data_IF_247283206161
#
_entry.id   IF_247283206161
#
_cell.length_a   1.000
_cell.length_b   1.000
_cell.length_c   1.000
_cell.angle_alpha   90.00
_cell.angle_beta   90.00
_cell.angle_gamma   90.00
#
_symmetry.space_group_name_H-M   'P 1'
#
loop_
_entity.id
_entity.type
_entity.pdbx_description
1 polymer ?
#
# COMPACT_ATOMS: atom_id res chain seq x y z
N UNK A 1 -7.01 31.37 13.15
CA UNK A 1 -5.82 31.07 12.22
C UNK A 1 -5.62 29.41 11.36
N UNK A 2 -6.18 29.12 10.47
CA UNK A 2 -6.25 27.42 10.37
C UNK A 2 -4.62 26.86 10.01
N UNK A 3 -3.71 26.30 10.92
CA UNK A 3 -2.44 26.06 9.98
C UNK A 3 -2.47 25.27 9.66
N UNK A 4 -3.33 24.50 8.83
CA UNK A 4 -3.22 23.26 7.62
C UNK A 4 -3.22 24.22 6.24
N UNK A 5 -3.53 25.59 6.13
CA UNK A 5 -4.00 26.16 4.45
C UNK A 5 -2.37 27.02 4.74
N UNK A 6 -1.77 27.44 5.67
CA UNK A 6 -0.52 27.76 5.86
C UNK A 6 0.63 26.33 5.61
N UNK A 7 0.36 25.46 5.51
CA UNK A 7 1.26 24.19 4.96
C UNK A 7 0.86 24.15 3.69
N UNK A 8 0.02 24.11 3.46
CA UNK A 8 0.14 23.87 1.77
C UNK A 8 0.09 24.63 1.38
N UNK A 9 0.04 26.25 1.59
CA UNK A 9 0.86 27.17 0.32
C UNK A 9 2.43 26.75 0.74
N UNK A 10 2.90 26.30 1.55
CA UNK A 10 4.53 26.07 1.78
C UNK A 10 5.13 25.05 0.76
N UNK A 11 4.26 23.79 1.57
CA UNK A 11 4.43 22.63 -0.29
C UNK A 11 3.99 22.80 -1.30
N UNK A 12 3.04 23.89 -2.00
CA UNK A 12 3.33 23.92 -3.22
C UNK A 12 4.68 24.75 -4.11
N UNK A 13 4.62 25.90 -3.16
CA UNK A 13 6.15 26.92 -2.75
C UNK A 13 7.34 25.98 -3.65
N UNK A 14 7.64 24.96 -2.74
CA UNK A 14 8.82 24.31 -2.57
C UNK A 14 8.56 23.09 -4.02
N UNK A 15 7.58 23.10 -4.66
CA UNK A 15 6.94 22.15 -5.16
C UNK A 15 7.03 20.69 -4.74
N UNK A 16 6.74 20.41 -3.65
CA UNK A 16 6.47 19.50 -3.18
C UNK A 16 4.54 19.29 -2.84
N UNK A 17 4.27 18.87 -4.28
CA UNK A 17 3.01 18.91 -3.79
C UNK A 17 2.51 17.77 -3.05
N UNK A 18 0.70 17.39 -3.14
CA UNK A 18 0.38 16.00 -2.69
C UNK A 18 0.86 15.11 -3.50
N UNK A 19 1.69 14.30 -4.23
CA UNK A 19 1.36 13.35 -4.55
C UNK A 19 0.30 13.01 -4.62
N UNK A 20 -0.47 12.88 -5.43
CA UNK A 20 -1.83 12.92 -5.70
C UNK A 20 -1.90 11.25 -5.57
N UNK A 21 -2.82 11.12 -3.87
CA UNK A 21 -2.23 9.71 -3.21
C UNK A 21 -3.45 8.74 -4.41
N UNK A 22 -2.92 8.15 -4.75
CA UNK A 22 -3.09 6.69 -5.50
C UNK A 22 -4.52 6.81 -4.54
N UNK A 23 -5.52 6.93 -5.49
CA UNK A 23 -7.00 6.68 -4.83
C UNK A 23 -6.75 5.19 -4.58
N UNK A 24 -7.05 5.25 -2.91
CA UNK A 24 -6.88 4.31 -2.45
C UNK A 24 -8.16 3.05 -2.75
N UNK A 25 -8.33 3.12 -3.85
CA UNK A 25 -9.31 1.60 -4.46
C UNK A 25 -8.48 1.03 -3.72
N UNK A 26 -8.87 0.30 -2.50
CA UNK A 26 -7.88 -0.83 -2.04
C UNK A 26 -8.29 -1.79 -3.27
N UNK A 27 -6.80 -1.91 -3.67
CA UNK A 27 -6.89 -2.93 -4.93
C UNK A 27 -7.53 -4.34 -4.69
N UNK A 28 -8.47 -4.77 -4.93
CA UNK A 28 -9.07 -5.71 -5.01
C UNK A 28 -8.32 -6.96 -5.06
N UNK A 29 -6.97 -6.94 -5.05
CA UNK A 29 -6.59 -8.07 -4.96
C UNK A 29 -6.39 -8.61 -3.36
N UNK A 30 -6.46 -10.40 -3.41
CA UNK A 30 -6.71 -11.21 -2.03
C UNK A 30 -5.17 -10.81 -1.79
N UNK A 31 -4.82 -10.72 -0.11
CA UNK A 31 -3.80 -10.89 0.68
C UNK A 31 -3.41 -12.48 0.62
N UNK A 32 -2.29 -13.35 -0.30
CA UNK A 32 -2.23 -14.61 -0.10
C UNK A 32 -0.93 -14.89 0.99
N UNK A 33 -1.41 -15.76 1.77
CA UNK A 33 0.48 -16.61 2.43
C UNK A 33 0.42 -17.45 1.67
N UNK A 34 1.64 -17.05 1.56
CA UNK A 34 2.66 -17.87 0.96
C UNK A 34 3.11 -19.37 1.48
N UNK A 35 2.70 -19.56 2.57
CA UNK A 35 2.95 -20.84 3.17
C UNK A 35 2.02 -21.71 3.52
N UNK A 36 0.61 -21.35 2.89
CA UNK A 36 -0.73 -22.41 3.14
C UNK A 36 -1.81 -22.04 2.24
N UNK A 37 -1.29 -20.70 1.02
CA UNK A 37 -2.19 -20.31 0.13
C UNK A 37 -3.63 -20.06 0.59
N UNK A 38 -3.74 -19.26 1.98
CA UNK A 38 -5.01 -19.12 2.42
C UNK A 38 -5.20 -17.39 2.13
N UNK A 39 -6.35 -16.67 1.56
CA UNK A 39 -6.60 -15.73 0.56
C UNK A 39 -7.24 -15.09 1.94
N UNK A 40 -7.30 -13.40 2.14
CA UNK A 40 -7.51 -12.53 2.79
C UNK A 40 -8.30 -11.05 2.22
N UNK A 41 -8.82 -10.97 2.44
CA UNK A 41 -9.23 -9.32 2.02
C UNK A 41 -8.63 -8.33 2.97
N UNK A 42 -7.93 -8.58 4.02
CA UNK A 42 -7.34 -7.66 5.02
C UNK A 42 -5.61 -8.13 4.86
N UNK A 43 -4.94 -7.20 5.35
CA UNK A 43 -4.10 -7.58 5.42
C UNK A 43 -3.34 -8.06 7.10
N UNK A 44 -2.97 -9.66 7.07
CA UNK A 44 -2.40 -9.50 8.07
C UNK A 44 -0.68 -10.17 8.51
N UNK A 45 -0.18 -9.54 9.83
CA UNK A 45 1.59 -9.61 9.54
C UNK A 45 1.84 -11.35 9.62
N UNK A 46 0.81 -11.74 10.20
CA UNK A 46 0.79 -12.99 10.67
C UNK A 46 -0.78 -13.69 10.15
N UNK A 47 -0.06 -15.35 9.60
CA UNK A 47 -1.21 -15.90 8.77
C UNK A 47 -2.14 -16.37 10.41
N UNK A 48 -3.13 -16.36 10.37
CA UNK A 48 -4.38 -17.03 11.30
C UNK A 48 -4.43 -18.33 11.09
N UNK A 49 -4.03 -18.68 10.23
CA UNK A 49 -4.32 -20.28 9.52
C UNK A 49 -2.88 -21.00 10.01
N UNK A 50 -1.85 -20.65 9.47
CA UNK A 50 -0.60 -21.38 9.84
C UNK A 50 0.17 -20.91 10.90
N UNK A 51 0.14 -19.27 11.24
CA UNK A 51 0.90 -18.86 11.82
C UNK A 51 2.54 -18.41 11.07
N UNK A 52 2.43 -18.77 9.70
CA UNK A 52 3.85 -17.70 9.15
C UNK A 52 3.74 -16.19 8.99
N UNK A 53 4.66 -16.12 8.49
CA UNK A 53 5.09 -14.19 8.58
C UNK A 53 5.12 -13.72 6.73
N UNK A 54 4.89 -15.01 6.00
CA UNK A 54 4.72 -14.66 4.53
C UNK A 54 3.54 -14.50 4.26
N UNK A 55 2.52 -13.45 4.28
CA UNK A 55 1.56 -12.77 3.63
C UNK A 55 1.69 -11.81 2.75
N UNK A 56 1.35 -12.05 1.65
CA UNK A 56 1.86 -10.84 0.58
C UNK A 56 0.55 -10.40 -0.43
N UNK A 57 0.62 -8.91 -0.77
CA UNK A 57 -0.48 -9.01 -1.36
C UNK A 57 -0.28 -9.25 -3.11
N UNK A 58 -1.40 -9.87 -3.67
CA UNK A 58 -1.21 -10.69 -4.91
C UNK A 58 -0.25 -9.95 -6.30
N UNK A 59 -0.21 -8.41 -6.13
CA UNK A 59 0.18 -7.53 -7.30
C UNK A 59 2.03 -6.92 -6.49
N UNK A 60 2.29 -7.06 -5.65
CA UNK A 60 3.89 -7.21 -5.29
C UNK A 60 4.43 -8.01 -5.85
N UNK A 61 4.11 -9.32 -6.38
CA UNK A 61 4.64 -10.53 -7.14
C UNK A 61 4.80 -10.07 -8.45
N UNK A 62 4.17 -8.83 -9.15
CA UNK A 62 4.36 -8.56 -10.31
C UNK A 62 5.27 -7.12 -10.66
N UNK A 63 6.05 -6.94 -9.52
CA UNK A 63 7.34 -6.08 -9.31
C UNK A 63 8.55 -6.12 -10.01
N UNK A 64 8.00 -6.71 -11.04
CA UNK A 64 9.35 -7.23 -12.02
C UNK A 64 9.63 -5.64 -12.76
N UNK A 65 10.14 -4.39 -11.37
CA UNK A 65 10.41 -3.39 -12.37
C UNK A 65 11.56 -3.38 -13.44
N UNK A 66 11.20 -3.67 -14.81
CA UNK A 66 12.17 -3.22 -16.14
C UNK A 66 12.86 -2.37 -15.93
N UNK A 67 13.98 -1.73 -15.58
CA UNK A 67 14.12 -0.71 -16.10
C UNK A 67 15.12 -0.72 -17.40
N UNK A 68 14.84 -0.16 -18.69
CA UNK A 68 15.33 0.06 -19.73
C UNK A 68 16.10 1.32 -20.10
#
# INVERSE_FOLDING_TARGET
MNGTATIGRLLRLAGLGPRGGVDATTDEHPYVCLGCGVEYDVEYHVCPNCGGFSVEHELDTDSGFAID
#
